data_IF_575262508173
#
_entry.id   IF_575262508173
#
_cell.length_a   1.000
_cell.length_b   1.000
_cell.length_c   1.000
_cell.angle_alpha   90.00
_cell.angle_beta   90.00
_cell.angle_gamma   90.00
#
_symmetry.space_group_name_H-M   'P 1'
#
loop_
_entity.id
_entity.type
_entity.pdbx_description
1 polymer ?
#
# COMPACT_ATOMS: atom_id res chain seq x y z
N UNK A 1 -9.05 -16.40 -30.75
CA UNK A 1 -9.44 -16.85 -29.38
C UNK A 1 -9.32 -15.60 -27.94
N UNK A 2 -9.61 -16.36 -26.81
CA UNK A 2 -10.06 -14.68 -26.17
C UNK A 2 -8.70 -14.28 -25.22
N UNK A 3 -7.70 -15.34 -25.44
CA UNK A 3 -6.70 -14.45 -25.28
C UNK A 3 -6.19 -13.15 -26.01
N UNK A 4 -6.71 -13.38 -27.17
CA UNK A 4 -6.27 -12.28 -28.24
C UNK A 4 -7.57 -11.37 -28.45
N UNK A 5 -8.14 -11.29 -27.85
CA UNK A 5 -9.62 -10.44 -27.42
C UNK A 5 -9.36 -9.82 -25.92
N UNK A 6 -8.95 -10.47 -25.28
CA UNK A 6 -8.69 -9.90 -23.79
C UNK A 6 -7.59 -8.80 -24.30
N UNK A 7 -6.22 -9.22 -24.69
CA UNK A 7 -5.62 -8.20 -25.04
C UNK A 7 -5.52 -7.33 -25.95
N UNK A 8 -6.69 -7.31 -26.71
CA UNK A 8 -7.06 -5.76 -27.43
C UNK A 8 -7.92 -4.77 -26.42
N UNK A 9 -9.01 -5.58 -25.54
CA UNK A 9 -9.09 -4.44 -23.90
C UNK A 9 -8.20 -4.21 -23.36
N UNK A 10 -6.67 -4.65 -23.00
CA UNK A 10 -6.30 -4.61 -22.60
C UNK A 10 -5.38 -3.14 -22.78
N UNK A 11 -4.98 -3.07 -24.41
CA UNK A 11 -4.33 -2.10 -25.14
C UNK A 11 -4.86 -1.00 -25.44
N UNK A 12 -6.57 -1.45 -25.15
CA UNK A 12 -7.44 -0.17 -25.24
C UNK A 12 -7.95 0.59 -23.73
N UNK A 13 -7.57 -0.34 -22.43
CA UNK A 13 -7.75 0.51 -21.57
C UNK A 13 -6.39 0.96 -21.26
N UNK A 14 -5.40 0.72 -21.42
CA UNK A 14 -3.49 1.44 -21.43
C UNK A 14 -3.70 2.42 -21.95
N UNK A 15 -4.46 2.51 -23.05
CA UNK A 15 -4.85 3.88 -24.31
C UNK A 15 -5.61 4.70 -23.02
N UNK A 16 -6.43 4.71 -22.83
CA UNK A 16 -7.45 5.62 -22.02
C UNK A 16 -7.03 5.88 -20.45
N UNK A 17 -6.09 4.62 -19.62
CA UNK A 17 -5.60 5.40 -19.10
C UNK A 17 -3.98 6.33 -19.15
N UNK A 18 -3.63 6.65 -20.38
CA UNK A 18 -2.37 7.69 -20.50
C UNK A 18 -3.45 8.43 -20.81
N UNK A 19 -4.36 8.40 -21.40
CA UNK A 19 -5.16 9.77 -21.76
C UNK A 19 -6.11 10.65 -20.57
N UNK A 20 -5.93 9.62 -19.11
CA UNK A 20 -6.17 10.24 -18.00
C UNK A 20 -7.75 10.28 -18.20
N UNK A 21 -8.66 9.02 -18.90
CA UNK A 21 -9.91 9.13 -18.86
C UNK A 21 -10.15 8.38 -17.25
N UNK A 22 -11.76 8.94 -16.87
CA UNK A 22 -12.35 8.36 -15.77
C UNK A 22 -11.79 7.20 -15.84
N UNK A 23 -12.06 6.24 -13.91
CA UNK A 23 -11.61 5.50 -13.44
C UNK A 23 -12.23 3.99 -14.00
N UNK A 24 -13.80 4.76 -13.96
CA UNK A 24 -14.52 3.29 -14.40
C UNK A 24 -14.50 3.48 -15.79
N UNK A 25 -14.17 4.28 -16.53
CA UNK A 25 -14.06 3.72 -18.50
C UNK A 25 -12.98 2.53 -18.19
N UNK A 26 -11.42 2.73 -17.63
CA UNK A 26 -10.63 1.85 -17.47
C UNK A 26 -11.09 0.86 -17.33
N UNK A 27 -11.40 0.63 -15.80
CA UNK A 27 -12.12 -0.66 -15.35
C UNK A 27 -13.00 -1.47 -15.99
N UNK A 28 -14.41 -0.33 -16.45
CA UNK A 28 -14.99 -1.26 -17.33
C UNK A 28 -14.00 -2.64 -18.68
N UNK A 29 -13.03 -1.28 -19.35
CA UNK A 29 -12.14 -2.17 -20.21
C UNK A 29 -11.35 -3.31 -19.06
N UNK A 30 -10.76 -3.23 -18.49
CA UNK A 30 -10.55 -4.03 -18.10
C UNK A 30 -10.99 -5.10 -17.66
N UNK A 31 -12.16 -5.08 -16.72
CA UNK A 31 -13.38 -6.06 -16.79
C UNK A 31 -13.92 -7.03 -18.01
N UNK A 32 -13.65 -6.79 -19.01
CA UNK A 32 -13.83 -7.04 -20.02
C UNK A 32 -12.58 -7.88 -20.64
N UNK A 33 -11.08 -7.54 -20.03
CA UNK A 33 -10.34 -8.79 -20.38
C UNK A 33 -10.70 -9.84 -19.46
N UNK A 34 -10.94 -9.75 -18.13
CA UNK A 34 -10.91 -10.87 -17.19
C UNK A 34 -11.96 -12.03 -17.26
N UNK A 35 -13.79 -11.44 -17.68
CA UNK A 35 -14.38 -11.79 -18.23
C UNK A 35 -14.50 -13.34 -18.96
N UNK A 36 -12.97 -13.40 -19.86
CA UNK A 36 -12.44 -13.75 -20.83
C UNK A 36 -11.66 -15.16 -20.36
N UNK A 37 -11.46 -15.06 -18.93
CA UNK A 37 -11.04 -16.34 -18.72
C UNK A 37 -12.17 -16.63 -17.40
N UNK A 38 -12.02 -18.69 -17.23
CA UNK A 38 -12.48 -19.15 -15.92
C UNK A 38 -11.67 -19.15 -14.59
N UNK A 39 -12.71 -19.08 -13.78
CA UNK A 39 -11.80 -19.74 -12.80
C UNK A 39 -11.96 -21.42 -12.69
N UNK A 40 -10.72 -21.86 -11.85
CA UNK A 40 -9.94 -21.28 -11.53
C UNK A 40 -8.93 -20.43 -12.25
N UNK A 41 -8.44 -19.24 -12.19
CA UNK A 41 -7.68 -18.64 -12.66
C UNK A 41 -6.38 -19.14 -13.32
N UNK A 42 -6.01 -19.09 -14.39
CA UNK A 42 -4.13 -19.48 -14.26
C UNK A 42 -2.89 -18.39 -14.97
N UNK A 43 -1.68 -18.48 -15.27
CA UNK A 43 -1.07 -17.52 -15.07
C UNK A 43 -1.29 -16.98 -16.55
N UNK A 44 -1.80 -17.39 -16.96
CA UNK A 44 -2.00 -16.17 -18.72
C UNK A 44 -3.03 -14.89 -18.24
N UNK A 45 -3.90 -15.31 -17.25
CA UNK A 45 -5.09 -14.55 -16.61
C UNK A 45 -4.33 -13.32 -16.01
N UNK A 46 -3.31 -13.98 -15.01
CA UNK A 46 -2.35 -12.97 -14.03
C UNK A 46 -2.33 -11.45 -14.33
N UNK A 47 -1.73 -11.26 -15.00
CA UNK A 47 -1.29 -9.51 -16.21
C UNK A 47 -3.12 -8.76 -15.88
N UNK A 48 -3.79 -9.60 -16.46
CA UNK A 48 -5.31 -9.09 -16.47
C UNK A 48 -5.49 -8.68 -15.02
N UNK A 49 -5.31 -9.78 -14.20
CA UNK A 49 -6.25 -9.66 -12.98
C UNK A 49 -5.51 -8.63 -11.93
N UNK A 50 -3.96 -8.67 -11.99
CA UNK A 50 -3.02 -7.29 -11.35
C UNK A 50 -3.47 -6.35 -11.83
N UNK A 51 -3.82 -5.53 -13.31
CA UNK A 51 -4.30 -4.53 -13.79
C UNK A 51 -5.96 -3.69 -13.43
N UNK A 52 -6.39 -5.08 -13.07
CA UNK A 52 -8.11 -4.84 -12.76
C UNK A 52 -7.97 -4.53 -11.38
N UNK A 53 -7.22 -5.14 -10.19
CA UNK A 53 -7.05 -4.55 -8.97
C UNK A 53 -6.79 -2.75 -9.08
N UNK A 54 -5.67 -3.18 -9.92
CA UNK A 54 -5.09 -1.07 -9.90
C UNK A 54 -6.28 -0.08 -10.31
N UNK A 55 -7.07 -0.89 -11.19
CA UNK A 55 -8.17 0.07 -12.03
C UNK A 55 -9.40 0.16 -11.29
N UNK A 56 -9.33 -0.95 -10.26
CA UNK A 56 -10.47 -1.09 -9.02
C UNK A 56 -10.01 -0.38 -7.76
N UNK A 57 -8.62 -0.14 -7.65
CA UNK A 57 -8.46 0.54 -6.62
C UNK A 57 -8.54 2.34 -6.79
N UNK A 58 -8.27 2.56 -8.39
CA UNK A 58 -8.23 4.07 -8.51
C UNK A 58 -9.97 4.49 -8.88
N UNK A 59 -10.79 3.10 -8.93
CA UNK A 59 -12.32 3.81 -8.63
C UNK A 59 -12.96 3.36 -7.38
N UNK A 60 -11.97 3.75 -6.76
CA UNK A 60 -12.14 3.34 -5.07
C UNK A 60 -12.83 1.44 -4.34
N UNK A 61 -13.08 0.83 -5.26
CA UNK A 61 -13.50 -0.37 -5.41
C UNK A 61 -12.19 -1.28 -4.23
N UNK A 62 -11.87 -0.82 -3.66
CA UNK A 62 -10.87 -1.41 -2.53
C UNK A 62 -11.14 -3.06 -2.26
N UNK A 63 -12.32 -3.27 -1.81
CA UNK A 63 -12.86 -4.60 -1.35
C UNK A 63 -12.49 -5.85 -2.74
N UNK A 64 -13.21 -5.16 -3.54
CA UNK A 64 -13.10 -5.76 -5.10
C UNK A 64 -11.46 -5.61 -5.68
N UNK A 65 -10.62 -4.97 -5.50
CA UNK A 65 -9.48 -4.92 -5.87
C UNK A 65 -8.80 -6.10 -5.00
N UNK A 66 -9.22 -6.40 -4.11
CA UNK A 66 -8.50 -7.43 -3.09
C UNK A 66 -8.73 -8.71 -3.74
N UNK A 67 -10.22 -9.03 -4.15
CA UNK A 67 -10.49 -10.62 -4.80
C UNK A 67 -9.37 -10.78 -5.99
N UNK A 68 -9.04 -9.62 -6.61
CA UNK A 68 -8.15 -9.72 -7.74
C UNK A 68 -6.82 -10.03 -7.48
N UNK A 69 -6.40 -9.14 -6.05
CA UNK A 69 -4.86 -9.74 -5.53
C UNK A 69 -5.30 -11.03 -5.51
N UNK A 70 -6.14 -11.45 -4.65
CA UNK A 70 -6.06 -12.99 -3.99
C UNK A 70 -6.24 -13.64 -5.07
N UNK A 71 -6.74 -13.60 -6.38
CA UNK A 71 -6.83 -14.39 -7.98
C UNK A 71 -5.60 -14.40 -8.35
N UNK A 72 -4.53 -13.83 -8.59
CA UNK A 72 -3.56 -13.55 -9.40
C UNK A 72 -2.61 -13.85 -8.31
N UNK A 73 -3.03 -14.02 -6.86
CA UNK A 73 -1.48 -14.81 -6.02
C UNK A 73 -1.90 -15.79 -6.14
N UNK A 74 -3.19 -16.53 -6.63
CA UNK A 74 -3.37 -18.17 -6.28
C UNK A 74 -3.00 -18.36 -8.08
N UNK A 75 -2.97 -17.70 -8.85
CA UNK A 75 -2.70 -18.18 -10.29
C UNK A 75 -1.29 -17.78 -10.48
N UNK A 76 -0.42 -17.39 -9.90
CA UNK A 76 0.99 -17.31 -10.07
C UNK A 76 1.63 -18.37 -9.10
N UNK A 77 0.75 -19.22 -8.25
CA UNK A 77 1.04 -19.90 -7.10
C UNK A 77 2.15 -19.44 -6.28
N UNK A 78 1.53 -18.24 -5.68
CA UNK A 78 2.07 -17.36 -4.82
C UNK A 78 3.74 -16.96 -5.17
N UNK A 79 4.26 -16.97 -6.39
CA UNK A 79 5.55 -16.51 -6.75
C UNK A 79 5.27 -15.04 -6.90
N UNK A 80 5.62 -14.16 -5.62
CA UNK A 80 5.06 -13.12 -5.90
C UNK A 80 6.48 -12.14 -5.48
N UNK A 81 6.70 -10.61 -5.66
CA UNK A 81 7.89 -10.13 -4.88
C UNK A 81 7.26 -8.99 -3.61
N UNK A 82 8.17 -8.41 -3.16
CA UNK A 82 8.01 -7.49 -2.44
C UNK A 82 6.63 -6.30 -2.67
N UNK A 83 6.98 -5.70 -3.82
CA UNK A 83 6.17 -4.81 -5.06
C UNK A 83 4.63 -5.67 -4.44
N UNK A 84 4.35 -6.56 -4.72
CA UNK A 84 2.91 -7.34 -4.83
C UNK A 84 2.20 -6.81 -3.18
N UNK A 85 2.92 -7.19 -2.43
CA UNK A 85 2.94 -6.95 -1.03
C UNK A 85 2.05 -5.49 -0.56
N UNK A 86 3.29 -5.04 -1.08
CA UNK A 86 2.65 -3.04 -0.90
C UNK A 86 1.96 -2.57 -1.96
N UNK A 87 1.23 -3.26 -2.83
CA UNK A 87 0.25 -2.73 -3.70
C UNK A 87 -1.43 -3.98 -2.73
N UNK A 88 -1.18 -5.11 -2.49
CA UNK A 88 -1.91 -5.11 -1.88
C UNK A 88 -2.39 -4.68 -0.49
N UNK A 89 -1.32 -4.36 0.51
CA UNK A 89 -1.39 -4.15 1.81
C UNK A 89 -2.26 -2.42 1.37
N UNK A 90 -2.12 -1.58 0.32
CA UNK A 90 -2.76 -0.39 0.03
C UNK A 90 -4.26 -1.08 0.21
N UNK A 91 -4.78 -1.78 -0.69
CA UNK A 91 -5.95 -2.02 -1.12
C UNK A 91 -6.56 -2.60 0.15
N UNK A 92 -5.79 -3.73 1.05
CA UNK A 92 -6.48 -3.97 2.27
C UNK A 92 -6.55 -3.05 3.50
N UNK A 93 -5.84 -1.70 3.49
CA UNK A 93 -6.14 -0.58 4.11
C UNK A 93 -7.21 -0.07 3.94
N UNK A 94 -7.50 0.64 2.28
CA UNK A 94 -8.34 1.24 2.11
C UNK A 94 -10.34 0.10 2.30
N UNK A 95 -9.76 -1.34 2.68
CA UNK A 95 -10.74 -2.33 2.56
C UNK A 95 -11.11 -2.29 3.70
N UNK A 96 -10.40 -1.95 4.96
CA UNK A 96 -10.64 -2.27 6.25
C UNK A 96 -10.10 -3.09 6.82
N UNK A 97 -9.33 -3.94 6.45
CA UNK A 97 -8.65 -5.45 6.48
C UNK A 97 -7.51 -5.23 6.83
N UNK A 98 -6.92 -4.93 9.01
CA UNK A 98 -5.86 -4.10 8.70
C UNK A 98 -5.14 -5.31 9.43
N UNK A 99 -5.16 -6.64 9.53
CA UNK A 99 -4.66 -7.71 9.97
C UNK A 99 -3.79 -8.09 8.51
N UNK A 100 -4.99 -8.20 7.52
CA UNK A 100 -4.07 -8.58 6.02
C UNK A 100 -2.47 -7.55 5.51
N UNK A 101 -2.98 -6.17 6.53
CA UNK A 101 -2.24 -5.24 5.85
C UNK A 101 -1.03 -5.14 6.44
N UNK A 102 -1.09 -5.61 8.06
CA UNK A 102 -0.21 -6.44 8.71
C UNK A 102 0.86 -7.21 7.89
N UNK A 103 -0.19 -8.13 7.67
CA UNK A 103 1.07 -9.77 7.04
C UNK A 103 1.68 -9.30 6.07
N UNK A 104 0.56 -8.53 4.92
CA UNK A 104 1.63 -8.19 4.02
C UNK A 104 3.03 -7.92 3.85
N UNK A 105 2.75 -6.20 4.45
CA UNK A 105 3.98 -5.34 5.46
C UNK A 105 5.03 -6.27 5.54
N UNK A 106 4.75 -7.27 6.67
CA UNK A 106 5.47 -7.95 7.51
C UNK A 106 6.23 -9.01 6.11
N UNK A 107 5.71 -9.53 5.08
CA UNK A 107 5.87 -10.45 3.84
C UNK A 107 6.90 -9.25 2.75
N UNK A 108 6.62 -8.50 3.10
CA UNK A 108 7.32 -7.10 1.91
C UNK A 108 9.16 -6.57 2.84
N UNK A 109 8.46 -6.69 3.95
CA UNK A 109 10.32 -6.87 5.28
C UNK A 109 10.83 -7.86 4.81
N UNK A 110 10.34 -9.05 4.79
CA UNK A 110 11.18 -10.04 4.84
C UNK A 110 11.76 -10.26 3.11
N UNK A 111 11.14 -9.95 2.75
CA UNK A 111 11.58 -10.25 1.00
C UNK A 111 12.66 -8.94 0.74
N UNK A 112 12.68 -7.66 1.06
CA UNK A 112 13.63 -6.68 1.34
C UNK A 112 13.76 -5.60 2.48
N UNK A 113 14.05 -6.56 3.36
CA UNK A 113 14.80 -6.36 5.07
C UNK A 113 15.33 -4.51 5.18
N UNK A 114 15.77 -4.01 3.74
CA UNK A 114 16.53 -2.95 3.96
C UNK A 114 15.58 -1.53 3.46
N UNK A 115 14.41 -1.80 3.06
CA UNK A 115 13.57 -0.90 2.36
C UNK A 115 12.77 -0.26 3.53
N UNK A 116 13.23 0.59 4.03
CA UNK A 116 12.12 2.11 4.93
C UNK A 116 11.15 2.05 4.66
N UNK A 117 9.97 1.83 3.26
CA UNK A 117 8.97 2.19 3.12
C UNK A 117 8.61 0.90 3.88
N UNK A 118 8.35 -0.11 3.48
CA UNK A 118 7.57 -0.85 4.17
C UNK A 118 7.71 -1.17 5.68
N UNK A 119 9.07 -0.36 6.20
CA UNK A 119 8.48 -0.21 8.20
C UNK A 119 7.65 1.02 8.14
N UNK A 120 7.78 1.62 7.43
CA UNK A 120 6.92 3.28 7.51
C UNK A 120 5.39 2.68 7.45
N UNK A 121 5.29 1.69 6.41
CA UNK A 121 3.87 1.20 6.09
C UNK A 121 3.47 0.63 7.26
N UNK A 122 4.11 -0.68 7.92
CA UNK A 122 3.81 -1.67 8.53
C UNK A 122 3.54 -0.63 9.73
N UNK A 123 4.42 0.32 10.30
CA UNK A 123 4.02 1.61 11.46
C UNK A 123 2.91 2.49 11.19
N UNK A 124 2.28 2.45 10.19
CA UNK A 124 1.59 3.58 9.53
C UNK A 124 -0.04 2.68 9.92
N UNK A 125 0.35 1.58 9.84
CA UNK A 125 -1.32 0.40 9.92
C UNK A 125 -1.43 0.07 11.60
N UNK A 126 0.00 0.02 12.50
CA UNK A 126 -0.33 -0.32 13.34
C UNK A 126 -0.76 0.49 14.40
N UNK A 127 -0.32 2.12 13.97
CA UNK A 127 -0.99 3.43 13.91
C UNK A 127 -2.61 3.42 14.31
N UNK A 128 -2.94 2.91 12.55
CA UNK A 128 -4.57 2.75 12.78
C UNK A 128 -4.97 1.97 13.28
N UNK A 129 -4.64 1.05 13.70
CA UNK A 129 -5.38 0.13 15.01
C UNK A 129 -4.78 0.37 16.11
N UNK A 130 -4.35 1.33 16.91
CA UNK A 130 -4.04 1.82 17.81
C UNK A 130 -2.87 0.92 18.58
N UNK A 131 -2.24 0.40 17.75
CA UNK A 131 -0.87 -0.34 18.54
C UNK A 131 0.48 0.17 18.39
N UNK A 132 0.54 1.44 19.26
CA UNK A 132 1.47 2.32 18.81
C UNK A 132 2.37 2.03 19.56
N UNK A 133 2.61 1.01 20.62
CA UNK A 133 3.89 0.52 21.04
C UNK A 133 4.85 -0.47 19.78
N UNK A 134 3.95 -1.07 19.57
CA UNK A 134 4.60 -1.97 18.23
C UNK A 134 4.79 -0.69 16.55
N UNK A 135 4.25 0.47 16.78
CA UNK A 135 4.60 0.91 15.76
C UNK A 135 6.21 2.04 16.03
N UNK A 136 5.83 2.03 17.83
CA UNK A 136 7.20 3.11 17.75
C UNK A 136 8.87 1.75 17.56
N UNK A 137 7.92 0.75 17.95
CA UNK A 137 9.55 -0.04 18.08
C UNK A 137 9.99 -0.33 16.47
N UNK A 138 8.74 -0.98 15.38
CA UNK A 138 9.46 -1.01 13.56
C UNK A 138 10.05 0.20 13.75
N UNK A 139 9.68 1.70 13.85
CA UNK A 139 10.69 2.83 13.52
C UNK A 139 11.64 3.04 13.95
N UNK A 140 11.96 2.45 15.03
CA UNK A 140 13.28 1.95 16.10
C UNK A 140 14.16 1.41 15.14
N UNK A 141 13.42 0.33 14.15
CA UNK A 141 14.39 -0.67 13.50
C UNK A 141 14.61 -0.20 12.50
N UNK A 142 14.12 0.72 11.98
CA UNK A 142 13.92 1.59 10.76
C UNK A 142 15.09 2.57 11.16
N UNK A 143 15.13 3.09 12.08
CA UNK A 143 16.39 4.47 12.51
C UNK A 143 17.55 4.01 12.89
N UNK A 144 17.33 2.03 12.84
CA UNK A 144 18.98 1.63 13.41
C UNK A 144 19.40 1.46 12.19
N UNK A 145 18.55 1.38 10.41
CA UNK A 145 19.34 0.78 9.46
C UNK A 145 19.38 2.57 9.15
N UNK A 146 18.74 3.52 8.97
CA UNK A 146 18.86 5.15 8.83
C UNK A 146 18.93 5.81 9.82
N UNK A 147 19.49 6.41 10.67
CA UNK A 147 18.79 7.29 11.66
C UNK A 147 18.93 8.76 10.96
N UNK A 148 18.59 8.86 9.85
CA UNK A 148 17.99 10.04 9.21
C UNK A 148 17.12 10.34 8.08
N UNK A 149 16.02 9.18 8.42
CA UNK A 149 15.12 8.33 8.05
C UNK A 149 14.02 9.67 8.89
N UNK A 150 13.74 10.84 8.05
CA UNK A 150 12.38 11.59 8.46
C UNK A 150 11.46 11.20 8.69
N UNK A 151 10.87 10.30 8.00
CA UNK A 151 9.42 9.90 8.22
C UNK A 151 9.32 9.49 9.32
N UNK A 152 10.14 8.42 10.11
CA UNK A 152 10.06 7.45 10.71
C UNK A 152 9.57 8.64 11.85
N UNK A 153 10.54 9.69 12.71
CA UNK A 153 10.33 10.50 13.48
C UNK A 153 8.97 11.21 13.09
N UNK A 154 8.83 11.11 12.18
CA UNK A 154 7.08 12.08 11.91
C UNK A 154 5.89 11.08 12.34
N UNK A 155 6.02 9.85 12.04
CA UNK A 155 5.10 8.96 12.25
C UNK A 155 5.36 8.24 14.10
N UNK A 156 6.74 8.31 14.54
CA UNK A 156 6.64 8.25 16.43
C UNK A 156 6.15 9.43 16.81
N UNK A 157 6.02 10.52 16.38
CA UNK A 157 5.33 11.98 16.54
C UNK A 157 3.89 11.49 16.87
N UNK A 158 3.89 11.39 15.51
CA UNK A 158 2.03 10.36 15.22
C UNK A 158 1.63 9.52 16.68
N UNK A 159 2.20 8.01 16.82
CA UNK A 159 2.56 7.36 17.61
C UNK A 159 2.07 7.90 19.22
N UNK A 160 3.20 8.90 19.54
CA UNK A 160 2.99 9.30 21.25
C UNK A 160 2.07 10.04 21.14
N UNK A 161 1.26 10.98 19.74
CA UNK A 161 0.89 11.50 20.70
C UNK A 161 -0.46 10.84 20.62
N UNK A 162 -1.23 9.84 20.16
CA UNK A 162 -2.16 9.14 20.29
C UNK A 162 -1.94 8.02 21.52
N UNK A 163 -1.00 8.03 22.40
CA UNK A 163 -0.41 7.62 23.40
C UNK A 163 -0.59 8.73 24.83
N UNK A 164 -1.11 9.90 24.25
CA UNK A 164 -0.83 10.85 24.93
C UNK A 164 0.34 11.88 25.48
N UNK A 165 1.33 11.57 24.97
CA UNK A 165 2.77 11.82 24.94
C UNK A 165 3.38 13.16 24.44
N UNK A 166 2.15 14.12 24.74
CA UNK A 166 2.81 15.60 23.73
C UNK A 166 4.18 15.75 23.90
N UNK A 167 5.07 15.65 24.74
CA UNK A 167 6.11 16.61 24.97
C UNK A 167 6.72 16.03 24.19
N UNK A 168 6.97 14.02 24.18
CA UNK A 168 7.70 13.23 23.03
C UNK A 168 7.65 13.78 21.48
N UNK A 169 6.12 13.53 21.33
CA UNK A 169 5.72 13.79 20.23
C UNK A 169 6.26 14.93 19.76
N UNK A 170 6.28 16.13 20.08
CA UNK A 170 6.75 17.28 19.68
C UNK A 170 8.19 17.33 19.62
N UNK A 171 9.10 16.53 20.42
CA UNK A 171 10.58 16.38 20.01
C UNK A 171 10.66 15.43 19.03
N UNK A 172 9.69 14.88 18.31
CA UNK A 172 10.07 13.54 17.20
C UNK A 172 9.58 14.80 15.78
N UNK A 173 8.63 15.44 15.84
CA UNK A 173 8.43 15.94 15.22
C UNK A 173 9.08 17.48 14.91
N UNK A 174 9.85 17.97 15.81
CA UNK A 174 11.11 18.38 15.79
C UNK A 174 12.06 18.30 14.92
N UNK A 175 12.37 17.02 15.45
CA UNK A 175 13.52 16.05 14.99
C UNK A 175 13.13 15.84 13.17
N UNK A 176 12.36 15.39 13.08
CA UNK A 176 11.47 15.10 12.06
C UNK A 176 11.70 16.52 10.54
N UNK A 177 11.23 17.41 11.22
CA UNK A 177 12.03 18.75 10.70
C UNK A 177 13.21 19.26 10.02
N UNK A 178 13.96 18.81 11.29
CA UNK A 178 15.11 19.37 11.15
C UNK A 178 15.89 18.10 9.89
N UNK A 179 15.57 17.02 9.64
CA UNK A 179 15.71 15.92 8.35
C UNK A 179 15.08 16.10 7.43
N UNK A 180 14.15 17.38 7.42
CA UNK A 180 13.71 18.21 6.26
C UNK A 180 12.74 17.06 5.66
N UNK A 181 12.02 16.99 7.29
CA UNK A 181 10.34 15.93 6.41
C UNK A 181 9.03 16.78 5.67
N UNK A 182 8.63 17.15 4.54
CA UNK A 182 7.80 18.03 4.00
C UNK A 182 6.11 18.33 4.49
N UNK A 183 5.95 16.81 5.50
CA UNK A 183 4.83 16.71 5.80
C UNK A 183 4.62 17.38 7.31
N UNK A 184 5.06 17.41 8.17
CA UNK A 184 5.70 17.75 9.69
C UNK A 184 5.47 19.18 9.96
N UNK A 185 5.22 20.49 9.02
CA UNK A 185 4.83 21.42 9.85
C UNK A 185 3.29 22.05 10.12
N UNK A 186 2.31 20.87 9.93
CA UNK A 186 1.08 21.10 10.05
C UNK A 186 0.80 20.38 11.61
N UNK A 187 1.77 19.29 11.33
CA UNK A 187 1.58 18.72 12.85
C UNK A 187 2.42 19.89 13.73
N UNK A 188 3.05 20.61 13.48
CA UNK A 188 4.05 21.28 14.75
C UNK A 188 3.33 22.12 15.25
N UNK A 189 2.49 22.93 14.00
CA UNK A 189 1.69 23.81 14.64
C UNK A 189 0.41 23.35 15.05
N UNK A 190 -0.22 22.19 14.95
CA UNK A 190 -1.51 22.28 15.60
C UNK A 190 -1.24 21.62 17.20
N UNK A 191 -0.27 20.87 17.10
CA UNK A 191 -0.20 20.03 18.35
C UNK A 191 1.54 20.35 19.62
N UNK A 192 2.15 21.31 18.44
CA UNK A 192 3.38 21.55 19.41
C UNK A 192 3.37 23.04 20.37
N UNK A 193 2.25 24.04 19.94
CA UNK A 193 2.50 25.38 20.55
C UNK A 193 1.50 25.42 22.06
#
# INVERSE_FOLDING_TARGET
SDIASAATFFSAAKTKELMKAPAEEVLALMDSCVVRFTEPYTEEAAPYLLERAQARMNANQARAAMLDYDAYYKAVNGKVNDVFYYYREQAALKAKQFQRALNDMEKAIELSPKDLTYRAELAVVNIRVGRNEEALKVLQDALAIDSKYAEAYRLMGIAQLQMKKKQEACQSFAKAKELGDPNVDGLIEKHCK
#
